data_IF_177455690012
#
_entry.id   IF_177455690012
#
_cell.length_a   1.000
_cell.length_b   1.000
_cell.length_c   1.000
_cell.angle_alpha   90.00
_cell.angle_beta   90.00
_cell.angle_gamma   90.00
#
_symmetry.space_group_name_H-M   'P 1'
#
loop_
_entity.id
_entity.type
_entity.pdbx_description
1 polymer ?
#
# COMPACT_ATOMS: atom_id res chain seq x y z
N UNK A 1 -6.74 0.49 -24.23
CA UNK A 1 -5.82 -0.73 -23.83
C UNK A 1 -5.69 -1.65 -24.47
N UNK A 2 -5.08 -2.42 -25.05
CA UNK A 2 -4.96 -3.69 -25.69
C UNK A 2 -4.40 -5.10 -25.02
N UNK A 3 -4.35 -5.96 -25.82
CA UNK A 3 -3.80 -7.63 -25.13
C UNK A 3 -2.73 -7.27 -24.58
N UNK A 4 -1.66 -6.54 -25.49
CA UNK A 4 -0.25 -6.70 -24.81
C UNK A 4 0.06 -5.60 -24.03
N UNK A 5 -0.57 -4.08 -23.97
CA UNK A 5 -0.42 -3.81 -22.98
C UNK A 5 -0.84 -4.38 -21.40
N UNK A 6 -2.21 -5.12 -21.76
CA UNK A 6 -1.86 -5.92 -19.72
C UNK A 6 -0.67 -6.67 -20.31
N UNK A 7 -0.38 -7.56 -21.12
CA UNK A 7 0.80 -8.53 -20.74
C UNK A 7 2.20 -7.33 -19.96
N UNK A 8 2.70 -6.36 -20.57
CA UNK A 8 3.46 -5.38 -20.35
C UNK A 8 3.07 -5.28 -18.84
N UNK A 9 2.10 -4.71 -18.12
CA UNK A 9 1.69 -4.38 -17.38
C UNK A 9 1.68 -5.93 -15.91
N UNK A 10 1.42 -6.92 -16.29
CA UNK A 10 1.13 -8.07 -15.42
C UNK A 10 2.67 -8.57 -15.23
N UNK A 11 3.97 -8.18 -16.65
CA UNK A 11 5.32 -8.25 -16.46
C UNK A 11 6.00 -7.15 -15.24
N UNK A 12 5.27 -5.96 -15.56
CA UNK A 12 6.21 -4.75 -14.91
C UNK A 12 5.86 -4.95 -13.31
N UNK A 13 4.17 -5.38 -13.13
CA UNK A 13 4.08 -5.49 -11.75
C UNK A 13 4.98 -6.99 -11.22
N UNK A 14 5.08 -7.57 -11.73
CA UNK A 14 6.43 -8.78 -11.08
C UNK A 14 7.40 -8.61 -11.32
N UNK A 15 7.74 -7.80 -12.08
CA UNK A 15 8.95 -7.24 -11.99
C UNK A 15 9.64 -6.00 -12.57
N UNK A 16 9.82 -5.03 -12.16
CA UNK A 16 9.93 -4.01 -12.82
C UNK A 16 12.01 -3.86 -13.04
N UNK A 17 12.32 -4.49 -12.63
CA UNK A 17 14.00 -4.58 -12.89
C UNK A 17 14.42 -5.04 -13.98
N UNK A 18 13.42 -5.62 -15.16
CA UNK A 18 13.76 -6.22 -16.33
C UNK A 18 13.98 -5.01 -17.39
N UNK A 19 15.15 -5.37 -18.12
CA UNK A 19 15.67 -4.45 -19.39
C UNK A 19 14.35 -4.45 -20.48
N UNK A 20 14.26 -3.08 -20.87
CA UNK A 20 13.26 -3.24 -22.03
C UNK A 20 13.49 -3.82 -22.94
N UNK A 21 15.07 -4.62 -22.92
CA UNK A 21 14.69 -5.82 -24.61
C UNK A 21 14.75 -7.14 -23.87
N UNK A 22 14.78 -7.53 -22.73
CA UNK A 22 13.88 -8.79 -21.76
C UNK A 22 12.47 -8.81 -21.90
N UNK A 23 12.02 -7.43 -21.73
CA UNK A 23 10.35 -6.99 -21.66
C UNK A 23 9.92 -7.40 -23.08
N UNK A 24 10.33 -6.95 -23.70
CA UNK A 24 9.94 -6.71 -25.06
C UNK A 24 9.89 -8.07 -25.76
N UNK A 25 10.81 -8.76 -25.69
CA UNK A 25 10.65 -10.56 -25.99
C UNK A 25 10.21 -11.39 -25.09
N UNK A 26 9.62 -10.78 -23.88
CA UNK A 26 8.45 -11.54 -23.26
C UNK A 26 7.38 -11.32 -23.87
N UNK A 27 6.72 -10.34 -24.32
CA UNK A 27 5.87 -9.67 -24.71
C UNK A 27 5.29 -9.70 -26.05
N UNK A 28 6.53 -10.41 -27.48
CA UNK A 28 6.65 -10.72 -28.17
C UNK A 28 6.65 -9.36 -28.83
N UNK A 29 7.32 -8.30 -28.65
CA UNK A 29 6.87 -6.82 -29.72
C UNK A 29 8.54 -6.21 -29.19
N UNK A 30 9.04 -5.59 -30.78
CA UNK A 30 10.22 -4.97 -31.14
C UNK A 30 10.59 -4.00 -29.41
N UNK A 31 11.54 -4.23 -29.45
CA UNK A 31 12.64 -2.94 -28.08
C UNK A 31 11.55 -1.56 -28.39
N UNK A 32 11.74 -0.94 -29.40
CA UNK A 32 11.13 0.25 -29.76
C UNK A 32 9.78 0.28 -29.63
N UNK A 33 8.84 -0.15 -29.89
CA UNK A 33 7.72 -0.45 -29.88
C UNK A 33 6.84 -0.91 -28.29
N UNK A 34 7.70 -1.77 -27.39
CA UNK A 34 7.98 -2.25 -26.05
C UNK A 34 8.15 -0.67 -25.17
N UNK A 35 8.94 -0.04 -25.22
CA UNK A 35 9.65 1.43 -24.92
C UNK A 35 8.25 2.49 -24.92
N UNK A 36 7.72 2.38 -25.88
CA UNK A 36 6.64 3.73 -26.91
C UNK A 36 5.50 3.30 -25.59
N UNK A 37 5.23 1.78 -25.49
CA UNK A 37 4.38 1.36 -24.89
C UNK A 37 4.13 2.04 -23.94
N UNK A 38 4.86 1.35 -23.21
CA UNK A 38 5.81 1.83 -21.24
C UNK A 38 4.77 3.17 -21.18
N UNK A 39 6.25 3.94 -21.94
CA UNK A 39 6.23 4.94 -21.54
C UNK A 39 4.55 5.82 -21.96
N UNK A 40 3.47 5.43 -22.87
CA UNK A 40 2.53 5.16 -22.88
C UNK A 40 1.73 5.11 -21.66
N UNK A 41 1.45 4.02 -21.15
CA UNK A 41 1.00 3.10 -19.76
C UNK A 41 1.67 4.36 -18.47
N UNK A 42 2.68 4.57 -18.35
CA UNK A 42 3.54 5.45 -17.71
C UNK A 42 2.64 6.79 -17.74
N UNK A 43 2.18 7.53 -18.63
CA UNK A 43 1.82 9.02 -19.12
C UNK A 43 0.08 8.76 -18.91
N UNK A 44 -0.66 7.65 -19.30
CA UNK A 44 -2.05 7.59 -19.11
C UNK A 44 -2.12 7.19 -17.32
N UNK A 45 -1.09 7.03 -16.52
CA UNK A 45 -1.54 6.64 -15.23
C UNK A 45 -1.28 5.45 -14.80
N UNK A 46 -1.54 4.07 -15.91
CA UNK A 46 -1.46 2.68 -15.18
C UNK A 46 -0.22 2.48 -14.28
N UNK A 47 0.77 2.73 -14.97
CA UNK A 47 1.92 2.66 -14.25
C UNK A 47 2.22 3.96 -12.94
N UNK A 48 1.53 4.15 -11.77
CA UNK A 48 2.52 5.22 -10.66
C UNK A 48 3.08 5.44 -10.57
N UNK A 49 3.98 4.41 -10.39
CA UNK A 49 5.50 4.31 -10.26
C UNK A 49 6.08 3.19 -10.14
N UNK A 50 7.48 3.44 -9.88
CA UNK A 50 8.42 1.75 -9.53
C UNK A 50 9.16 2.10 -8.28
N UNK A 51 8.97 1.32 -7.20
CA UNK A 51 9.47 1.29 -6.09
C UNK A 51 10.13 -0.44 -6.00
N UNK A 52 11.48 -0.28 -4.96
CA UNK A 52 11.78 -1.17 -4.36
C UNK A 52 11.12 -2.27 -3.51
N UNK A 53 10.64 -2.97 -3.20
CA UNK A 53 10.35 -3.91 -2.47
C UNK A 53 11.18 -4.21 -1.06
N UNK A 54 11.18 -3.82 0.20
CA UNK A 54 12.08 -4.35 1.19
C UNK A 54 11.45 -5.65 2.02
N UNK A 55 12.24 -6.27 2.31
CA UNK A 55 12.23 -6.89 3.50
C UNK A 55 12.31 -6.73 4.97
N UNK A 56 11.03 -6.45 5.40
CA UNK A 56 10.55 -5.80 6.85
C UNK A 56 11.41 -6.63 7.71
N UNK A 57 11.30 -7.67 7.84
CA UNK A 57 11.94 -8.50 9.02
C UNK A 57 13.60 -8.50 9.33
N UNK A 58 14.23 -8.25 8.01
CA UNK A 58 15.36 -7.95 7.80
C UNK A 58 15.49 -6.63 8.14
N UNK A 59 14.85 -5.64 7.90
CA UNK A 59 14.78 -4.49 8.13
C UNK A 59 14.12 -4.43 10.17
N UNK A 60 13.89 -5.00 10.54
CA UNK A 60 13.61 -5.48 12.12
C UNK A 60 12.58 -4.23 12.42
N UNK A 61 11.41 -4.65 11.07
CA UNK A 61 9.80 -4.00 11.32
C UNK A 61 9.08 -5.25 11.21
N UNK A 62 9.23 -6.51 11.60
CA UNK A 62 8.31 -7.94 11.03
C UNK A 62 7.41 -7.95 11.83
N UNK A 63 7.01 -7.24 13.16
CA UNK A 63 5.79 -7.13 14.25
C UNK A 63 4.45 -6.54 12.78
N UNK A 64 3.57 -7.20 12.57
CA UNK A 64 2.56 -6.41 11.56
C UNK A 64 1.54 -6.61 12.52
N UNK A 65 0.74 -5.29 12.31
CA UNK A 65 -0.79 -4.83 13.17
C UNK A 65 -1.55 -4.24 11.79
N UNK A 66 -2.94 -5.24 12.50
CA UNK A 66 -4.28 -4.25 11.79
C UNK A 66 -4.62 -3.23 12.82
N UNK A 67 -4.93 -2.23 12.85
CA UNK A 67 -5.76 -1.22 13.67
C UNK A 67 -7.02 -0.98 12.99
N UNK A 68 -7.83 -1.23 14.11
CA UNK A 68 -9.16 -0.61 13.18
C UNK A 68 -9.74 0.45 14.21
N UNK A 69 -9.88 1.79 13.90
CA UNK A 69 -10.27 2.59 14.74
C UNK A 69 -11.96 3.67 14.20
N UNK A 70 -12.48 3.56 15.34
CA UNK A 70 -13.94 3.82 15.51
C UNK A 70 -13.34 5.76 15.77
N UNK A 71 -13.72 6.70 15.06
CA UNK A 71 -13.83 8.14 15.06
C UNK A 71 -15.02 8.78 15.71
N UNK A 72 -15.03 9.98 16.48
CA UNK A 72 -16.45 10.80 16.64
C UNK A 72 -16.54 11.16 14.98
N UNK A 73 -17.87 11.18 14.74
CA UNK A 73 -18.34 11.57 13.83
C UNK A 73 -18.75 13.04 13.37
N UNK A 74 -18.75 14.15 14.52
CA UNK A 74 -19.23 15.31 14.16
C UNK A 74 -18.39 16.97 13.88
N UNK A 75 -17.14 16.15 13.46
CA UNK A 75 -16.31 17.16 13.18
C UNK A 75 -15.32 16.58 11.87
N UNK A 76 -15.71 16.80 10.57
CA UNK A 76 -14.48 16.63 9.67
C UNK A 76 -13.33 17.24 9.49
N UNK A 77 -12.88 18.74 10.77
CA UNK A 77 -11.97 19.27 11.00
C UNK A 77 -10.90 18.61 11.76
N UNK A 78 -11.67 18.09 12.38
CA UNK A 78 -10.90 16.96 13.38
C UNK A 78 -10.21 15.34 13.06
N UNK A 79 -11.61 14.87 11.65
CA UNK A 79 -10.81 14.16 11.03
C UNK A 79 -9.33 14.05 10.41
N UNK A 80 -9.69 15.92 9.99
CA UNK A 80 -7.98 16.44 8.90
C UNK A 80 -6.88 16.03 9.63
N UNK A 81 -7.15 16.36 11.00
CA UNK A 81 -5.97 16.25 12.24
C UNK A 81 -5.68 14.83 11.94
N UNK A 82 -5.96 14.10 12.34
CA UNK A 82 -6.04 12.99 12.64
C UNK A 82 -5.09 12.14 11.48
N UNK A 83 -5.38 12.35 10.45
CA UNK A 83 -5.14 12.36 9.15
C UNK A 83 -3.70 12.47 8.62
N UNK A 84 -3.65 13.82 9.43
CA UNK A 84 -2.23 14.72 9.53
C UNK A 84 -1.10 13.73 10.24
N UNK A 85 -1.55 13.41 11.84
CA UNK A 85 -0.93 12.55 12.45
C UNK A 85 -0.54 11.11 12.30
N UNK A 86 -1.36 10.10 11.47
CA UNK A 86 -0.93 9.59 10.58
C UNK A 86 -0.23 9.33 8.94
N UNK A 87 -0.01 10.85 8.45
CA UNK A 87 0.82 10.75 7.56
C UNK A 87 2.11 10.92 8.23
N UNK A 88 2.77 11.61 9.55
CA UNK A 88 3.81 11.66 9.98
C UNK A 88 4.37 10.43 10.63
N UNK A 89 3.41 9.48 10.74
CA UNK A 89 4.00 7.76 11.44
C UNK A 89 4.60 6.77 10.89
N UNK A 90 5.27 6.91 10.48
CA UNK A 90 6.52 6.20 10.17
C UNK A 90 5.80 4.23 10.01
N UNK A 91 5.88 4.56 11.19
CA UNK A 91 5.31 3.12 11.55
C UNK A 91 3.24 2.55 10.77
N UNK A 92 3.06 3.48 10.34
CA UNK A 92 1.71 3.41 9.58
C UNK A 92 2.49 3.55 8.00
N UNK A 93 2.00 1.91 7.87
CA UNK A 93 2.26 2.01 6.14
C UNK A 93 1.18 2.18 5.01
N UNK A 94 -0.06 1.65 5.58
CA UNK A 94 -1.31 1.73 5.18
C UNK A 94 -2.47 2.76 6.19
N UNK A 95 -3.13 3.16 5.52
CA UNK A 95 -4.69 3.59 6.04
C UNK A 95 -5.52 3.93 5.21
N UNK A 96 -6.46 3.63 5.67
CA UNK A 96 -7.89 3.70 4.58
C UNK A 96 -9.14 3.83 5.35
N UNK A 97 -10.05 4.82 4.98
CA UNK A 97 -11.30 4.90 5.45
C UNK A 97 -12.24 3.92 4.81
N UNK A 98 -13.20 3.42 5.56
CA UNK A 98 -13.94 2.20 4.89
C UNK A 98 -15.27 2.38 5.38
N UNK A 99 -16.18 1.62 4.98
CA UNK A 99 -18.00 1.17 5.19
C UNK A 99 -17.93 0.41 5.97
N UNK A 100 -19.12 0.97 7.36
CA UNK A 100 -19.23 -0.17 7.91
C UNK A 100 -18.61 0.46 9.36
N UNK A 101 -18.85 -0.61 10.67
CA UNK A 101 -17.28 -0.23 11.53
C UNK A 101 -16.39 -1.02 11.56
N UNK A 102 -15.17 -0.76 11.00
CA UNK A 102 -14.76 0.92 12.00
C UNK A 102 -15.04 1.76 10.39
N UNK A 103 -14.78 2.83 10.60
CA UNK A 103 -14.15 3.99 10.21
C UNK A 103 -12.67 4.13 9.59
N UNK A 104 -11.69 3.62 10.41
CA UNK A 104 -10.81 3.46 9.30
C UNK A 104 -9.95 1.91 9.64
N UNK A 105 -8.86 1.67 8.75
CA UNK A 105 -8.23 0.46 9.12
C UNK A 105 -6.71 1.16 8.75
N UNK A 106 -6.17 0.42 9.45
CA UNK A 106 -4.49 1.05 9.47
C UNK A 106 -3.77 -0.39 9.54
N UNK A 107 -2.73 -0.31 8.51
CA UNK A 107 -1.46 -1.19 8.95
C UNK A 107 -0.30 -0.74 9.09
N UNK A 108 0.23 -1.16 10.07
CA UNK A 108 0.97 -1.01 10.99
C UNK A 108 2.73 -1.94 10.85
N UNK A 109 3.70 -1.34 10.43
CA UNK A 109 4.52 -2.50 10.56
C UNK A 109 5.73 -1.81 11.63
N UNK A 110 5.84 -2.73 12.81
CA UNK A 110 6.33 -2.35 13.71
C UNK A 110 8.06 -3.01 14.01
N UNK A 111 8.77 -2.43 15.05
CA UNK A 111 9.74 -3.26 15.96
C UNK A 111 9.57 -4.74 16.57
N UNK A 112 8.91 -3.96 17.65
CA UNK A 112 8.18 -4.91 18.58
C UNK A 112 7.04 -4.05 19.42
N UNK A 113 6.60 -5.16 20.16
CA UNK A 113 5.67 -4.21 21.58
C UNK A 113 5.49 -3.41 21.82
N UNK A 114 6.91 -2.87 22.64
CA UNK A 114 7.37 -1.55 23.22
C UNK A 114 6.76 -0.46 22.12
N UNK A 115 7.47 -0.34 21.07
CA UNK A 115 6.50 0.56 19.98
C UNK A 115 5.61 1.01 19.47
N UNK A 116 4.79 -0.31 20.01
CA UNK A 116 3.55 -0.76 19.56
C UNK A 116 2.49 0.37 20.53
N UNK A 117 3.37 0.18 22.07
CA UNK A 117 2.50 0.93 23.30
C UNK A 117 2.60 1.96 23.13
N UNK A 118 4.55 2.63 22.67
CA UNK A 118 4.44 4.01 22.81
C UNK A 118 4.00 4.79 21.56
N UNK A 119 3.28 4.28 20.34
CA UNK A 119 2.66 4.37 19.22
C UNK A 119 0.66 4.68 19.57
N UNK A 120 0.65 3.89 20.46
CA UNK A 120 -0.91 3.54 20.88
C UNK A 120 -1.28 4.96 21.97
N UNK A 121 0.03 5.11 22.76
CA UNK A 121 -0.04 6.37 23.82
C UNK A 121 -0.16 7.54 22.97
N UNK A 122 0.76 7.91 22.23
CA UNK A 122 0.88 9.10 20.88
C UNK A 122 -0.10 9.47 20.31
N UNK A 123 -1.04 8.32 19.43
CA UNK A 123 -1.55 8.43 18.18
C UNK A 123 -3.57 8.32 18.43
N UNK A 124 -3.31 7.10 19.63
CA UNK A 124 -4.81 6.61 19.78
C UNK A 124 -4.84 7.53 20.85
N UNK A 125 -4.20 7.17 22.21
CA UNK A 125 -4.99 7.59 23.23
C UNK A 125 -5.06 9.35 23.78
N UNK A 126 -4.03 9.83 22.82
CA UNK A 126 -4.01 11.48 23.27
C UNK A 126 -5.15 11.88 22.15
N UNK A 127 -5.75 11.36 20.72
CA UNK A 127 -6.59 12.00 20.19
C UNK A 127 -8.12 11.82 20.55
N UNK A 128 -8.45 13.09 21.15
CA UNK A 128 -9.99 13.26 21.70
C UNK A 128 -10.85 13.04 20.29
N UNK A 129 -10.51 12.13 19.03
CA UNK A 129 -11.51 12.26 18.02
C UNK A 129 -11.77 10.13 17.97
N UNK A 130 -10.54 9.44 18.72
CA UNK A 130 -10.54 8.39 18.75
C UNK A 130 -11.72 7.79 20.03
N UNK A 131 -12.65 7.18 19.16
CA UNK A 131 -13.79 7.04 20.47
C UNK A 131 -12.96 5.32 21.06
N UNK A 132 -12.53 4.53 20.12
CA UNK A 132 -12.23 3.12 20.18
C UNK A 132 -11.30 2.74 18.74
N UNK A 133 -10.39 1.51 19.55
CA UNK A 133 -9.54 0.58 18.47
C UNK A 133 -9.31 -0.37 18.80
N UNK A 134 -9.00 -1.18 17.80
CA UNK A 134 -8.82 -2.55 17.98
C UNK A 134 -7.67 -3.36 17.45
N UNK A 135 -6.78 -3.62 17.91
CA UNK A 135 -5.39 -4.04 17.53
C UNK A 135 -5.69 -5.70 16.99
N UNK A 136 -5.32 -5.98 15.57
CA UNK A 136 -5.25 -7.43 15.34
C UNK A 136 -3.63 -7.84 15.07
N UNK A 137 -2.82 -8.57 16.08
CA UNK A 137 -1.60 -8.97 15.64
C UNK A 137 -1.72 -10.46 14.55
N UNK A 138 -0.81 -9.59 12.82
CA UNK A 138 -0.55 -11.20 12.25
C UNK A 138 0.44 -12.12 12.41
N UNK A 139 -0.65 -13.28 12.60
CA UNK A 139 0.09 -14.63 13.14
C UNK A 139 1.10 -15.42 11.91
N UNK A 140 0.54 -15.04 10.90
CA UNK A 140 1.51 -15.58 9.47
C UNK A 140 0.54 -14.82 8.72
N UNK A 141 1.44 -14.37 7.45
CA UNK A 141 1.35 -14.01 5.97
C UNK A 141 0.80 -15.32 5.01
N UNK A 142 -0.30 -15.63 4.66
CA UNK A 142 -0.65 -16.38 3.72
C UNK A 142 -0.07 -15.95 1.94
N UNK A 143 -0.56 -14.62 2.03
CA UNK A 143 -0.62 -13.92 0.32
C UNK A 143 0.14 -12.15 1.29
N UNK A 144 1.08 -11.85 0.51
CA UNK A 144 1.19 -10.68 0.66
C UNK A 144 1.62 -10.19 -1.02
N UNK A 145 0.78 -9.28 -1.78
CA UNK A 145 1.20 -8.98 -3.15
C UNK A 145 0.48 -7.87 -3.77
N UNK A 146 1.11 -7.14 -3.89
CA UNK A 146 1.24 -5.58 -4.89
C UNK A 146 0.12 -5.75 -6.09
N UNK A 147 0.23 -6.64 -6.56
CA UNK A 147 0.14 -7.09 -8.11
C UNK A 147 -1.93 -6.81 -8.05
N UNK A 148 -2.56 -5.86 -9.06
CA UNK A 148 -3.53 -5.48 -9.44
C UNK A 148 -4.19 -6.77 -10.88
N UNK A 149 -4.92 -7.43 -10.84
CA UNK A 149 -5.32 -8.48 -11.85
C UNK A 149 -6.05 -7.29 -13.10
N UNK A 150 -5.22 -7.55 -14.53
CA UNK A 150 -5.38 -6.98 -15.60
C UNK A 150 -6.38 -7.03 -16.41
N UNK A 151 -7.57 -8.11 -16.17
CA UNK A 151 -8.61 -9.01 -16.87
C UNK A 151 -9.85 -7.74 -16.72
N UNK A 152 -9.92 -7.02 -15.45
CA UNK A 152 -11.03 -5.91 -15.69
C UNK A 152 -10.75 -5.29 -16.54
N UNK A 153 -9.75 -4.43 -17.35
CA UNK A 153 -10.04 -3.62 -18.17
C UNK A 153 -10.59 -3.37 -19.25
N UNK A 154 -11.29 -2.01 -19.69
CA UNK A 154 -12.03 -2.15 -20.83
C UNK A 154 -11.09 -2.02 -22.03
#
# INVERSE_FOLDING_TARGET
MDALDRRLLDALQRDASVTNASLAELCGLSPSSCLRRVQRLKAEGYLSGTVALADADRLGRGLTAIVEVVLELHAKSKRGKFLEVLEREASVTQAWTVTGDPDMVLILRLKDMKEYAELVNRVFDTDPNVLRFRTLFVMSTHKDTTVIPTDALP
#
